data_IF_449497044097
#
_entry.id   IF_449497044097
#
_cell.length_a   1.000
_cell.length_b   1.000
_cell.length_c   1.000
_cell.angle_alpha   90.00
_cell.angle_beta   90.00
_cell.angle_gamma   90.00
#
_symmetry.space_group_name_H-M   'P 1'
#
loop_
_entity.id
_entity.type
_entity.pdbx_description
1 polymer ?
#
# COMPACT_ATOMS: atom_id res chain seq x y z
N UNK A 1 11.15 -39.76 -25.83
CA UNK A 1 11.69 -38.60 -25.76
C UNK A 1 11.24 -37.77 -24.72
N UNK A 2 12.21 -37.54 -23.78
CA UNK A 2 11.70 -37.27 -22.38
C UNK A 2 11.21 -34.77 -22.20
N UNK A 3 10.97 -34.56 -22.14
CA UNK A 3 10.59 -33.03 -22.18
C UNK A 3 12.40 -32.56 -21.34
N UNK A 4 13.04 -33.01 -20.33
CA UNK A 4 14.12 -32.79 -20.09
C UNK A 4 15.24 -32.95 -21.08
N UNK A 5 15.37 -34.12 -21.91
CA UNK A 5 16.44 -34.02 -23.23
C UNK A 5 16.40 -33.41 -24.26
N UNK A 6 15.44 -32.52 -24.54
CA UNK A 6 15.13 -31.88 -25.34
C UNK A 6 15.66 -30.39 -24.73
N UNK A 7 15.69 -29.84 -23.28
CA UNK A 7 16.54 -28.94 -22.93
C UNK A 7 17.74 -28.41 -22.90
N UNK A 8 18.69 -30.27 -22.74
CA UNK A 8 19.30 -30.93 -22.45
C UNK A 8 20.52 -30.98 -23.48
N UNK A 9 19.91 -31.00 -25.15
CA UNK A 9 20.14 -31.02 -26.11
C UNK A 9 20.20 -29.61 -27.01
N UNK A 10 19.69 -28.54 -26.14
CA UNK A 10 19.46 -27.50 -26.85
C UNK A 10 20.68 -26.55 -26.48
N UNK A 11 20.98 -25.86 -27.65
CA UNK A 11 22.13 -24.87 -27.60
C UNK A 11 21.80 -23.75 -26.11
N UNK A 12 23.40 -23.71 -25.69
CA UNK A 12 23.91 -23.00 -24.25
C UNK A 12 22.96 -21.93 -24.17
N UNK A 13 22.58 -21.12 -25.34
CA UNK A 13 21.79 -19.75 -25.33
C UNK A 13 20.38 -20.15 -24.84
N UNK A 14 19.61 -20.99 -25.81
CA UNK A 14 18.87 -21.49 -24.91
C UNK A 14 18.53 -22.06 -23.86
N UNK A 15 19.16 -22.52 -23.54
CA UNK A 15 18.99 -23.23 -21.63
C UNK A 15 19.37 -21.31 -20.86
N UNK A 16 20.45 -21.00 -21.58
CA UNK A 16 20.11 -19.67 -20.10
C UNK A 16 18.96 -18.63 -20.35
N UNK A 17 18.17 -18.29 -21.62
CA UNK A 17 16.55 -17.94 -21.97
C UNK A 17 15.47 -18.77 -20.80
N UNK A 18 15.86 -20.09 -21.36
CA UNK A 18 14.73 -21.16 -20.05
C UNK A 18 15.03 -20.28 -18.69
N UNK A 19 16.42 -20.69 -18.23
CA UNK A 19 16.57 -20.18 -16.93
C UNK A 19 16.16 -18.82 -16.28
N UNK A 20 16.30 -17.75 -17.10
CA UNK A 20 15.89 -16.79 -17.03
C UNK A 20 14.33 -16.44 -17.14
N UNK A 21 13.55 -17.53 -18.07
CA UNK A 21 11.98 -17.20 -17.52
C UNK A 21 11.76 -17.97 -16.59
N UNK A 22 12.17 -18.78 -15.93
CA UNK A 22 12.06 -19.57 -14.81
C UNK A 22 12.29 -18.88 -13.85
N UNK A 23 13.27 -17.87 -13.42
CA UNK A 23 13.55 -17.22 -12.58
C UNK A 23 12.69 -15.67 -12.41
N UNK A 24 12.18 -15.83 -13.64
CA UNK A 24 11.03 -14.65 -13.44
C UNK A 24 9.48 -15.12 -13.16
N UNK A 25 9.53 -16.04 -13.52
CA UNK A 25 8.39 -16.79 -12.85
C UNK A 25 7.97 -17.30 -11.33
N UNK A 26 9.31 -17.51 -11.18
CA UNK A 26 9.45 -17.08 -9.51
C UNK A 26 8.95 -16.34 -8.74
N UNK A 27 9.83 -15.31 -9.35
CA UNK A 27 10.22 -13.96 -8.64
C UNK A 27 8.63 -13.22 -8.90
N UNK A 28 7.64 -13.68 -10.14
CA UNK A 28 6.13 -13.11 -10.51
C UNK A 28 5.18 -13.87 -9.37
N UNK A 29 5.36 -14.95 -8.78
CA UNK A 29 4.68 -15.75 -7.47
C UNK A 29 5.11 -15.52 -6.58
N UNK A 30 6.38 -15.06 -5.85
CA UNK A 30 6.89 -14.25 -4.83
C UNK A 30 6.23 -13.27 -4.25
N UNK A 31 6.21 -12.22 -5.71
CA UNK A 31 5.47 -10.92 -5.57
C UNK A 31 3.85 -11.20 -5.32
N UNK A 32 3.06 -12.39 -5.97
CA UNK A 32 1.98 -11.85 -5.92
C UNK A 32 1.64 -12.34 -4.65
N UNK A 33 2.32 -13.10 -4.13
CA UNK A 33 1.90 -13.32 -2.49
C UNK A 33 2.57 -12.91 -1.57
N UNK A 34 3.24 -12.30 -1.94
CA UNK A 34 3.94 -10.99 -0.80
C UNK A 34 2.53 -9.94 -0.94
N UNK A 35 2.25 -9.32 -2.50
CA UNK A 35 1.31 -8.37 -2.25
C UNK A 35 -0.04 -8.82 -2.00
N UNK A 36 -0.70 -10.00 -2.16
CA UNK A 36 -1.85 -10.55 -1.66
C UNK A 36 -2.01 -10.53 0.02
N UNK A 37 -0.83 -10.67 0.84
CA UNK A 37 -0.50 -10.92 2.28
C UNK A 37 -0.55 -9.46 2.81
N UNK A 38 0.32 -8.23 1.93
CA UNK A 38 -0.23 -7.15 2.45
C UNK A 38 -1.70 -6.40 1.90
N UNK A 39 -2.03 -6.83 1.17
CA UNK A 39 -3.49 -6.15 1.00
C UNK A 39 -4.52 -6.91 2.26
N UNK A 40 -4.54 -7.97 2.28
CA UNK A 40 -5.44 -8.98 3.10
C UNK A 40 -4.88 -8.26 4.58
N UNK A 41 -3.74 -7.86 4.80
CA UNK A 41 -3.52 -7.13 6.30
C UNK A 41 -3.73 -5.79 6.43
N UNK A 42 -3.57 -4.91 5.27
CA UNK A 42 -3.99 -3.62 5.33
C UNK A 42 -6.04 -3.87 4.96
N UNK A 43 -6.47 -4.44 4.77
CA UNK A 43 -8.30 -4.74 4.94
C UNK A 43 -8.51 -4.88 6.04
N UNK A 44 -7.65 -6.18 6.73
CA UNK A 44 -7.96 -6.34 8.37
C UNK A 44 -7.97 -5.31 9.42
N UNK A 45 -6.66 -4.43 9.20
CA UNK A 45 -6.54 -3.25 9.83
C UNK A 45 -8.06 -1.68 9.69
N UNK A 46 -8.07 -1.68 8.47
CA UNK A 46 -9.17 -1.06 7.86
C UNK A 46 -10.81 -1.15 8.80
N UNK A 47 -11.16 -2.38 8.71
CA UNK A 47 -11.75 -2.96 9.39
C UNK A 47 -11.92 -2.65 10.70
N UNK A 48 -10.97 -2.81 11.44
CA UNK A 48 -10.62 -2.69 12.92
C UNK A 48 -10.59 -1.37 13.41
N UNK A 49 -10.15 -0.10 12.11
CA UNK A 49 -10.25 1.34 12.68
C UNK A 49 -11.48 1.49 12.50
N UNK A 50 -12.25 1.28 11.07
CA UNK A 50 -13.56 2.06 11.22
C UNK A 50 -14.93 1.39 12.11
N UNK A 51 -14.51 0.17 12.62
CA UNK A 51 -15.46 -0.18 13.75
C UNK A 51 -15.12 0.93 15.09
N UNK A 52 -14.02 1.36 15.65
CA UNK A 52 -13.35 1.78 16.39
C UNK A 52 -13.97 3.55 16.11
N UNK A 53 -13.87 3.69 14.81
CA UNK A 53 -14.26 5.23 14.56
C UNK A 53 -15.52 5.32 14.56
N UNK A 54 -16.68 4.14 14.03
CA UNK A 54 -17.83 4.71 14.33
C UNK A 54 -18.24 4.46 15.36
N UNK A 55 -17.58 3.87 16.37
CA UNK A 55 -18.13 3.15 18.08
C UNK A 55 -18.83 4.29 19.11
N UNK A 56 -18.78 5.79 18.04
CA UNK A 56 -19.02 6.85 19.03
C UNK A 56 -17.93 7.06 19.72
N UNK A 57 -16.66 6.43 20.10
CA UNK A 57 -14.95 7.20 21.08
C UNK A 57 -15.20 8.26 20.48
N UNK A 58 -14.79 9.43 21.28
CA UNK A 58 -14.21 10.46 21.04
C UNK A 58 -13.08 10.74 20.24
N UNK A 59 -12.72 11.36 19.17
CA UNK A 59 -11.86 11.49 18.12
C UNK A 59 -10.75 11.76 18.37
N UNK A 60 -10.41 12.57 19.70
CA UNK A 60 -9.19 12.92 20.64
C UNK A 60 -8.60 12.06 21.39
N UNK A 61 -9.71 10.95 21.74
CA UNK A 61 -9.26 9.57 22.67
C UNK A 61 -8.98 8.58 21.10
N UNK A 62 -9.22 8.93 20.20
CA UNK A 62 -8.89 7.74 19.19
C UNK A 62 -7.25 8.53 18.69
N UNK A 63 -7.55 9.91 18.35
CA UNK A 63 -5.87 10.25 18.11
C UNK A 63 -5.12 9.90 19.18
N UNK A 64 -5.05 10.05 20.10
CA UNK A 64 -4.49 8.87 21.21
C UNK A 64 -4.26 7.95 21.07
N UNK A 65 -4.88 6.58 21.20
CA UNK A 65 -4.55 5.85 20.67
C UNK A 65 -3.78 5.29 19.58
N UNK A 66 -4.34 5.71 18.43
CA UNK A 66 -3.30 5.50 16.87
C UNK A 66 -1.92 6.33 17.54
N UNK A 67 -1.97 7.24 17.85
CA UNK A 67 -0.32 7.86 18.10
C UNK A 67 0.56 6.65 18.83
N UNK A 68 0.01 6.12 20.19
CA UNK A 68 0.21 5.44 21.03
C UNK A 68 0.89 4.04 20.24
N UNK A 69 0.00 3.43 19.41
CA UNK A 69 0.01 1.95 19.10
C UNK A 69 0.17 2.16 17.32
N UNK A 70 0.72 2.96 16.65
CA UNK A 70 0.52 2.95 15.43
C UNK A 70 0.96 1.86 14.39
N UNK A 71 -0.73 1.75 13.77
CA UNK A 71 -0.76 0.43 12.88
C UNK A 71 0.00 0.48 11.59
N UNK A 72 1.25 -0.32 11.18
CA UNK A 72 2.18 0.52 9.77
C UNK A 72 1.24 -0.05 8.52
N UNK A 73 0.30 -1.13 9.15
CA UNK A 73 -0.35 -1.59 7.75
C UNK A 73 -1.80 -0.56 7.95
N UNK A 74 -1.77 0.21 8.58
CA UNK A 74 -3.39 1.20 8.34
C UNK A 74 -3.03 2.76 7.75
N UNK A 75 -3.98 2.45 6.64
CA UNK A 75 -3.36 3.89 6.15
C UNK A 75 -4.61 4.64 6.59
N UNK A 76 -5.89 3.82 6.60
CA UNK A 76 -6.95 5.55 7.05
C UNK A 76 -6.66 5.90 8.33
N UNK A 77 -5.60 5.13 9.51
CA UNK A 77 -4.77 5.70 10.85
C UNK A 77 -4.18 6.72 10.15
N UNK A 78 -2.84 6.92 9.52
CA UNK A 78 -2.29 8.08 9.19
C UNK A 78 -3.31 9.20 8.28
N UNK A 79 -4.16 8.97 7.46
CA UNK A 79 -5.02 9.54 6.85
C UNK A 79 -6.02 10.55 8.19
N UNK A 80 -6.24 10.07 8.96
CA UNK A 80 -6.80 10.34 9.71
C UNK A 80 -6.28 11.10 11.34
N UNK A 81 -4.57 10.57 11.33
CA UNK A 81 -3.99 11.65 12.21
C UNK A 81 -3.41 12.44 11.80
N UNK A 82 -3.55 12.64 10.35
CA UNK A 82 -3.28 14.01 9.47
C UNK A 82 -4.04 14.90 9.36
N UNK A 83 -5.14 14.63 8.87
CA UNK A 83 -6.50 15.14 9.51
C UNK A 83 -6.75 16.04 10.65
N UNK A 84 -6.99 15.17 12.03
CA UNK A 84 -6.90 15.62 13.37
C UNK A 84 -5.96 16.53 13.81
N UNK A 85 -4.32 15.86 13.43
CA UNK A 85 -3.82 16.97 13.65
C UNK A 85 -3.57 18.73 13.21
N UNK A 86 -4.37 18.78 12.14
CA UNK A 86 -4.10 19.93 11.16
C UNK A 86 -5.31 20.50 11.79
N UNK A 87 -6.68 19.68 11.72
CA UNK A 87 -7.66 20.22 12.95
C UNK A 87 -7.89 21.01 14.34
N UNK A 88 -6.62 20.17 14.73
CA UNK A 88 -6.67 20.26 16.08
C UNK A 88 -5.69 21.75 16.25
N UNK A 89 -4.59 21.94 15.30
CA UNK A 89 -3.44 23.29 14.98
C UNK A 89 -4.43 24.48 14.82
N UNK A 90 -5.48 24.23 13.31
CA UNK A 90 -6.13 25.58 12.67
C UNK A 90 -7.34 26.28 14.37
N UNK A 91 -7.81 25.10 15.00
CA UNK A 91 -9.01 25.24 15.89
C UNK A 91 -8.22 25.96 17.10
N UNK A 92 -7.28 25.74 17.39
CA UNK A 92 -6.32 26.79 18.01
C UNK A 92 -6.16 28.16 17.87
N UNK A 93 -6.14 28.81 16.56
CA UNK A 93 -6.27 29.82 16.24
C UNK A 93 -7.55 30.52 16.52
N UNK A 94 -7.11 31.94 17.11
CA UNK A 94 -8.30 32.62 17.61
C UNK A 94 -9.02 32.88 16.83
N UNK A 95 -8.82 33.26 15.81
CA UNK A 95 -9.60 33.82 14.58
C UNK A 95 -9.76 33.13 13.32
N UNK A 96 -10.22 31.37 13.53
CA UNK A 96 -9.85 30.70 12.63
C UNK A 96 -11.49 30.14 12.13
N UNK A 97 -11.35 30.81 10.56
CA UNK A 97 -13.00 31.25 10.11
C UNK A 97 -12.97 29.04 9.81
N UNK A 98 -14.55 28.62 10.36
CA UNK A 98 -14.87 27.51 10.41
C UNK A 98 -14.55 26.74 8.83
N UNK A 99 -14.84 27.32 8.30
CA UNK A 99 -14.81 26.80 6.77
C UNK A 99 -13.14 26.67 6.25
N UNK A 100 -12.22 27.58 6.52
CA UNK A 100 -11.06 27.71 6.73
C UNK A 100 -10.23 26.29 7.28
N UNK A 101 -11.14 25.95 8.47
CA UNK A 101 -10.64 24.97 9.26
C UNK A 101 -10.82 23.57 8.74
N UNK A 102 -12.29 23.42 8.21
CA UNK A 102 -12.67 22.28 7.41
C UNK A 102 -11.57 21.96 5.80
N UNK A 103 -11.49 23.18 5.23
CA UNK A 103 -11.20 22.94 4.09
C UNK A 103 -9.66 22.44 4.49
N UNK A 104 -8.77 23.21 5.35
CA UNK A 104 -7.19 22.90 5.54
C UNK A 104 -7.03 21.28 6.43
N UNK A 105 -8.12 21.10 6.78
CA UNK A 105 -8.30 19.82 7.06
C UNK A 105 -8.29 19.04 6.27
N UNK A 106 -9.77 18.98 5.08
CA UNK A 106 -9.65 18.41 3.87
C UNK A 106 -8.38 17.43 3.04
N UNK A 107 -7.97 19.07 3.20
CA UNK A 107 -6.10 19.12 2.28
C UNK A 107 -5.40 18.43 2.98
N UNK A 108 -4.95 18.39 4.04
CA UNK A 108 -4.11 17.57 4.89
C UNK A 108 -4.71 16.19 4.87
N UNK A 109 -6.04 15.53 4.91
CA UNK A 109 -6.52 14.35 4.75
C UNK A 109 -6.14 13.92 2.89
N UNK A 110 -6.28 14.75 2.66
CA UNK A 110 -6.36 14.27 0.34
C UNK A 110 -4.79 14.33 0.39
N UNK A 111 -3.97 14.69 1.19
CA UNK A 111 -2.66 14.69 0.61
C UNK A 111 -1.93 13.52 1.45
N UNK A 112 -2.05 12.90 2.83
CA UNK A 112 -2.24 12.03 3.36
C UNK A 112 -2.49 10.53 2.55
N UNK A 113 -3.65 10.85 1.92
CA UNK A 113 -4.29 9.30 0.59
C UNK A 113 -3.74 9.40 -0.52
N UNK A 114 -3.00 10.41 -0.88
CA UNK A 114 -2.56 10.49 -2.04
C UNK A 114 -0.60 9.68 -1.80
N UNK A 115 -0.06 9.75 -0.86
CA UNK A 115 0.75 9.11 0.10
C UNK A 115 0.70 7.39 -0.01
N UNK A 116 -0.78 7.53 1.03
CA UNK A 116 -0.60 6.21 1.08
C UNK A 116 -1.28 5.21 -0.04
N UNK A 117 -1.70 5.93 -0.70
CA UNK A 117 -2.00 5.31 -2.46
C UNK A 117 -0.72 5.39 -3.10
N UNK A 118 0.29 6.33 -3.17
CA UNK A 118 1.70 5.77 -3.45
C UNK A 118 2.79 4.41 -2.80
N UNK A 119 2.49 4.61 -1.75
CA UNK A 119 3.01 3.02 -1.06
C UNK A 119 2.29 1.99 -1.41
N UNK A 120 0.96 1.99 -1.51
CA UNK A 120 0.48 0.83 -2.06
C UNK A 120 0.78 0.60 -3.48
N UNK A 121 1.01 1.82 -4.44
CA UNK A 121 1.48 1.30 -5.88
C UNK A 121 3.20 1.38 -6.25
N UNK A 122 3.69 1.80 -5.08
CA UNK A 122 4.95 1.28 -5.49
C UNK A 122 6.05 -0.45 -6.23
N UNK A 123 5.40 -1.22 -6.22
CA UNK A 123 5.69 -2.30 -6.47
C UNK A 123 4.83 -2.69 -7.95
N UNK A 124 3.37 -1.83 -8.41
CA UNK A 124 3.05 -2.35 -10.01
C UNK A 124 3.75 -2.24 -11.18
N UNK A 125 4.79 -0.77 -11.15
CA UNK A 125 5.38 -0.59 -11.98
C UNK A 125 6.41 -1.90 -12.36
N UNK A 126 6.86 -2.51 -11.12
CA UNK A 126 7.96 -3.46 -11.51
C UNK A 126 6.96 -4.87 -11.85
N UNK A 127 6.01 -5.14 -11.60
CA UNK A 127 4.65 -6.31 -11.65
C UNK A 127 4.42 -6.25 -13.39
N UNK A 128 3.87 -4.42 -13.82
CA UNK A 128 3.62 -4.45 -14.80
C UNK A 128 4.73 -4.58 -16.32
N UNK A 129 5.74 -4.35 -15.84
CA UNK A 129 7.01 -4.43 -17.15
C UNK A 129 7.88 -5.82 -17.09
N UNK A 130 7.83 -6.42 -15.84
CA UNK A 130 7.72 -8.19 -15.66
C UNK A 130 6.71 -8.63 -16.51
N UNK A 131 5.48 -8.59 -16.13
CA UNK A 131 4.29 -9.36 -17.47
C UNK A 131 4.38 -8.54 -18.63
N UNK A 132 4.89 -7.63 -18.94
CA UNK A 132 4.91 -7.07 -20.20
C UNK A 132 6.11 -7.43 -21.27
N UNK A 133 7.40 -7.65 -20.68
CA UNK A 133 8.24 -7.89 -21.16
C UNK A 133 8.76 -9.47 -21.69
N UNK A 134 7.94 -10.53 -20.45
CA UNK A 134 8.23 -12.04 -20.60
C UNK A 134 7.69 -12.24 -22.08
N UNK A 135 7.11 -11.91 -22.71
CA UNK A 135 6.72 -12.34 -24.21
C UNK A 135 8.29 -12.03 -25.35
N UNK A 136 8.71 -10.95 -25.43
CA UNK A 136 10.11 -10.15 -25.92
C UNK A 136 11.03 -11.17 -25.46
N UNK A 137 11.38 -11.95 -24.64
CA UNK A 137 12.79 -12.44 -23.72
C UNK A 137 12.24 -13.94 -24.44
#
# INVERSE_FOLDING_TARGET
>A
MSVVSLIINASVVVQLVMLILLTMSMISWYMIWQRQSALSKTSKALKGFEERFWSGMDLSRLFVQVNTEPNHYSGEENIFRAGFKEFARLRKSAHSDPEAVMAGTERSMRVALLREQEKLEMYLPFLATVGSTSPYI
#
